data_IF_093936322789
#
_entry.id   IF_093936322789
#
_cell.length_a   1.000
_cell.length_b   1.000
_cell.length_c   1.000
_cell.angle_alpha   90.00
_cell.angle_beta   90.00
_cell.angle_gamma   90.00
#
_symmetry.space_group_name_H-M   'P 1'
#
loop_
_entity.id
_entity.type
_entity.pdbx_description
1 polymer ?
#
# COMPACT_ATOMS: atom_id res chain seq x y z
N UNK A 1 -36.79 -9.83 27.86
CA UNK A 1 -37.16 -10.20 26.55
C UNK A 1 -36.82 -9.52 25.49
N UNK A 2 -36.08 -9.20 24.78
CA UNK A 2 -35.88 -8.60 23.20
C UNK A 2 -34.79 -9.60 22.83
N UNK A 3 -35.35 -9.98 21.56
CA UNK A 3 -35.03 -10.80 20.60
C UNK A 3 -34.04 -9.75 19.71
N UNK A 4 -32.58 -10.00 19.44
CA UNK A 4 -31.62 -9.67 18.46
C UNK A 4 -31.83 -10.49 17.15
N UNK A 5 -32.23 -9.90 16.33
CA UNK A 5 -32.07 -11.38 15.01
C UNK A 5 -30.61 -10.89 14.31
N UNK A 6 -30.01 -12.15 13.80
CA UNK A 6 -28.86 -11.94 13.63
C UNK A 6 -29.65 -12.10 12.02
N UNK A 7 -29.26 -11.05 10.92
CA UNK A 7 -29.29 -11.07 9.38
C UNK A 7 -27.59 -11.12 9.05
N UNK A 8 -26.97 -11.79 8.28
CA UNK A 8 -25.33 -12.28 7.83
C UNK A 8 -25.11 -10.86 6.51
N UNK A 9 -24.08 -11.00 6.98
CA UNK A 9 -23.36 -10.06 6.21
C UNK A 9 -22.73 -10.84 5.27
N UNK A 10 -22.95 -10.59 3.53
CA UNK A 10 -22.79 -11.49 2.77
C UNK A 10 -21.04 -11.20 2.50
N UNK A 11 -20.28 -12.16 2.70
CA UNK A 11 -18.68 -12.21 2.36
C UNK A 11 -17.97 -11.46 1.36
N UNK A 12 -17.68 -10.22 1.44
CA UNK A 12 -16.55 -9.76 0.43
C UNK A 12 -15.59 -10.08 0.27
N UNK A 13 -15.54 -10.59 -1.25
CA UNK A 13 -14.30 -11.07 -1.68
C UNK A 13 -13.26 -10.15 -1.59
N UNK A 14 -11.92 -10.56 -1.23
CA UNK A 14 -10.84 -9.60 -0.89
C UNK A 14 -10.28 -9.83 -2.14
N UNK A 15 -10.22 -8.52 -3.49
CA UNK A 15 -9.81 -8.84 -4.47
C UNK A 15 -8.06 -8.99 -3.99
N UNK A 16 -7.58 -9.59 -3.76
CA UNK A 16 -5.67 -10.05 -4.02
C UNK A 16 -5.11 -8.91 -5.46
N UNK A 17 -4.91 -8.07 -5.03
CA UNK A 17 -4.02 -7.53 -6.00
C UNK A 17 -2.80 -8.21 -6.84
N UNK A 18 -3.43 -9.42 -7.26
CA UNK A 18 -2.78 -10.17 -8.61
C UNK A 18 -1.81 -9.39 -9.38
N UNK A 19 -0.53 -8.95 -9.46
CA UNK A 19 0.04 -8.18 -10.30
C UNK A 19 0.57 -9.09 -11.56
N UNK A 20 -0.59 -9.15 -12.78
CA UNK A 20 -0.06 -10.34 -13.54
C UNK A 20 0.86 -9.46 -14.55
N UNK A 21 2.04 -10.28 -14.48
CA UNK A 21 2.79 -10.08 -15.25
C UNK A 21 2.96 -10.90 -16.93
N UNK A 22 2.14 -10.18 -17.84
CA UNK A 22 1.66 -10.32 -19.07
C UNK A 22 3.21 -11.01 -20.30
N UNK A 23 3.51 -12.37 -19.99
CA UNK A 23 4.79 -13.18 -20.68
C UNK A 23 4.43 -13.04 -22.01
N UNK A 24 5.09 -12.26 -23.31
CA UNK A 24 4.63 -12.15 -24.48
C UNK A 24 5.75 -13.55 -25.18
N UNK A 25 4.90 -14.33 -24.98
CA UNK A 25 5.28 -15.25 -26.34
C UNK A 25 5.44 -15.07 -27.59
N UNK A 26 6.79 -14.59 -28.08
CA UNK A 26 6.98 -14.55 -29.26
C UNK A 26 7.22 -16.03 -30.20
N UNK A 27 6.34 -16.18 -30.88
CA UNK A 27 6.47 -17.29 -32.17
C UNK A 27 7.18 -17.19 -33.15
N UNK A 28 7.99 -17.88 -33.05
CA UNK A 28 9.14 -17.87 -33.98
C UNK A 28 8.86 -19.26 -35.21
N UNK A 29 9.27 -19.37 -36.13
CA UNK A 29 8.90 -20.54 -37.46
C UNK A 29 8.99 -19.92 -39.01
N UNK A 30 9.67 -20.20 -39.44
CA UNK A 30 10.74 -21.36 -39.90
C UNK A 30 10.17 -22.26 -40.98
N UNK A 31 10.91 -22.21 -42.21
CA UNK A 31 10.58 -22.39 -43.43
C UNK A 31 11.21 -23.19 -43.80
N UNK A 32 10.84 -23.96 -44.61
CA UNK A 32 11.51 -25.27 -45.81
C UNK A 32 11.18 -25.71 -47.05
N UNK A 33 12.02 -25.40 -48.46
CA UNK A 33 12.53 -25.95 -48.95
C UNK A 33 11.99 -27.00 -49.64
N UNK A 34 10.99 -26.87 -50.89
CA UNK A 34 12.15 -27.06 -52.78
C UNK A 34 11.91 -28.76 -52.81
N UNK A 35 11.82 -28.98 -54.39
CA UNK A 35 12.42 -29.69 -55.61
C UNK A 35 11.59 -29.39 -56.46
N UNK A 36 12.22 -30.08 -57.81
CA UNK A 36 11.97 -29.41 -58.97
C UNK A 36 11.73 -30.84 -60.00
N UNK A 37 10.94 -30.68 -61.26
CA UNK A 37 11.19 -32.21 -62.10
C UNK A 37 9.81 -32.75 -62.49
N UNK A 38 9.73 -33.08 -63.46
CA UNK A 38 9.68 -32.69 -65.15
C UNK A 38 8.98 -33.89 -65.75
N UNK A 39 8.01 -32.93 -66.77
CA UNK A 39 7.36 -33.24 -68.22
C UNK A 39 6.32 -34.50 -68.00
N UNK A 40 5.38 -34.15 -68.63
CA UNK A 40 4.77 -34.48 -69.81
C UNK A 40 2.95 -35.35 -69.36
N UNK A 41 2.24 -34.92 -70.26
CA UNK A 41 0.82 -35.55 -70.29
C UNK A 41 -0.19 -35.02 -70.52
N UNK A 42 -1.04 -34.96 -71.82
CA UNK A 42 -1.79 -33.77 -72.32
C UNK A 42 -3.48 -34.03 -71.92
N UNK A 43 -4.18 -33.13 -71.63
CA UNK A 43 -5.77 -33.48 -71.47
C UNK A 43 -7.14 -34.44 -70.89
N UNK A 44 -6.96 -34.00 -69.87
CA UNK A 44 -8.41 -33.79 -69.80
C UNK A 44 -9.65 -33.52 -68.74
N UNK A 45 -9.96 -32.99 -68.97
CA UNK A 45 -11.68 -32.41 -68.10
C UNK A 45 -11.84 -32.13 -66.55
N UNK A 46 -12.67 -31.62 -65.97
CA UNK A 46 -13.87 -31.00 -65.34
C UNK A 46 -13.24 -31.67 -63.63
N UNK A 47 -12.51 -30.85 -62.85
CA UNK A 47 -13.02 -30.69 -61.91
C UNK A 47 -13.40 -29.08 -60.88
N UNK A 48 -14.23 -28.38 -60.89
CA UNK A 48 -14.38 -27.51 -60.11
C UNK A 48 -14.63 -27.79 -58.63
N UNK A 49 -13.01 -27.75 -58.00
CA UNK A 49 -12.75 -27.62 -56.34
C UNK A 49 -12.74 -26.00 -56.68
N UNK A 50 -13.36 -24.93 -56.34
CA UNK A 50 -13.64 -24.21 -55.60
C UNK A 50 -13.02 -24.16 -54.18
N UNK A 51 -11.73 -24.45 -54.06
CA UNK A 51 -11.09 -23.88 -52.57
C UNK A 51 -11.75 -22.61 -51.98
N UNK A 52 -12.42 -22.69 -51.02
CA UNK A 52 -13.05 -21.55 -50.02
C UNK A 52 -12.18 -20.59 -50.00
N UNK A 53 -12.99 -19.53 -50.67
CA UNK A 53 -11.92 -18.08 -50.27
C UNK A 53 -12.31 -17.90 -49.20
N UNK A 54 -10.69 -17.44 -48.60
CA UNK A 54 -10.54 -17.40 -47.25
C UNK A 54 -10.88 -16.44 -46.47
N UNK A 55 -12.31 -16.04 -45.75
CA UNK A 55 -12.92 -15.24 -45.56
C UNK A 55 -11.70 -14.32 -44.59
N UNK A 56 -11.47 -13.04 -45.56
CA UNK A 56 -10.40 -12.21 -44.02
C UNK A 56 -11.66 -10.87 -43.90
N UNK A 57 -11.76 -10.60 -42.54
CA UNK A 57 -12.32 -9.83 -41.87
C UNK A 57 -11.65 -8.24 -41.88
N UNK A 58 -12.05 -7.38 -41.45
CA UNK A 58 -11.39 -5.93 -41.42
C UNK A 58 -11.06 -6.17 -39.98
N UNK A 59 -9.92 -4.76 -39.95
CA UNK A 59 -9.28 -4.69 -38.88
C UNK A 59 -10.38 -4.23 -37.13
N UNK A 60 -11.46 -3.87 -37.44
CA UNK A 60 -12.66 -3.95 -36.64
C UNK A 60 -13.39 -4.94 -36.16
N UNK A 61 -13.30 -6.29 -36.80
CA UNK A 61 -13.45 -7.29 -37.00
C UNK A 61 -13.16 -8.32 -36.23
N UNK A 62 -13.38 -10.10 -35.81
CA UNK A 62 -12.28 -10.75 -35.87
C UNK A 62 -13.47 -12.16 -36.86
N UNK A 63 -13.04 -13.18 -36.80
CA UNK A 63 -13.58 -14.53 -37.41
C UNK A 63 -13.78 -15.32 -36.14
N UNK A 64 -15.45 -15.44 -36.44
CA UNK A 64 -15.49 -16.24 -35.59
C UNK A 64 -16.88 -17.57 -36.45
N UNK A 65 -16.52 -18.77 -36.56
CA UNK A 65 -17.05 -20.08 -37.41
C UNK A 65 -17.36 -19.53 -38.85
N UNK A 66 -16.48 -18.73 -39.39
CA UNK A 66 -16.02 -18.72 -40.96
C UNK A 66 -16.97 -16.74 -41.14
N UNK A 67 -17.76 -16.14 -40.26
CA UNK A 67 -18.31 -15.63 -39.93
C UNK A 67 -17.33 -14.02 -39.58
N UNK A 68 -17.67 -13.13 -40.08
CA UNK A 68 -16.94 -12.12 -39.42
C UNK A 68 -17.64 -11.10 -38.51
N UNK A 69 -17.61 -11.13 -36.93
CA UNK A 69 -17.81 -10.13 -36.00
C UNK A 69 -17.25 -9.29 -35.77
N UNK A 70 -18.14 -7.99 -35.22
CA UNK A 70 -17.72 -6.67 -34.77
C UNK A 70 -17.01 -7.28 -33.81
N UNK A 71 -15.63 -6.44 -33.41
CA UNK A 71 -14.94 -6.50 -31.67
C UNK A 71 -15.79 -5.46 -30.94
N UNK A 72 -15.69 -5.19 -29.94
CA UNK A 72 -16.79 -4.44 -28.90
C UNK A 72 -15.95 -3.73 -28.80
N UNK A 73 -16.52 -2.16 -28.72
CA UNK A 73 -15.58 -1.07 -27.83
C UNK A 73 -15.39 -1.01 -26.15
N UNK A 74 -14.46 -0.88 -26.08
CA UNK A 74 -13.98 -0.24 -24.21
C UNK A 74 -14.06 0.60 -24.02
N UNK A 75 -14.23 1.11 -22.68
CA UNK A 75 -14.57 2.66 -21.96
C UNK A 75 -13.47 2.78 -20.90
N UNK A 76 -13.36 3.67 -20.35
CA UNK A 76 -12.93 3.86 -19.24
C UNK A 76 -13.27 5.47 -18.44
N UNK A 77 -13.59 5.55 -17.15
CA UNK A 77 -14.19 7.21 -16.43
C UNK A 77 -12.83 8.03 -16.63
N UNK A 78 -13.06 8.65 -17.11
CA UNK A 78 -12.06 9.66 -17.21
C UNK A 78 -11.42 10.05 -15.55
N UNK A 79 -10.20 10.12 -15.43
CA UNK A 79 -9.59 10.81 -14.36
C UNK A 79 -9.91 12.17 -13.93
N UNK A 80 -10.73 12.53 -12.57
CA UNK A 80 -10.71 13.28 -12.19
C UNK A 80 -9.81 14.50 -11.23
N UNK A 81 -8.85 15.07 -12.18
CA UNK A 81 -7.46 15.59 -12.15
C UNK A 81 -7.77 16.92 -12.12
N UNK A 82 -7.35 17.61 -11.02
CA UNK A 82 -7.37 19.05 -11.22
C UNK A 82 -6.35 19.52 -12.01
N UNK A 83 -5.33 19.32 -11.30
CA UNK A 83 -4.06 20.31 -11.56
C UNK A 83 -2.58 18.92 -10.78
N UNK A 84 -1.68 19.02 -11.20
CA UNK A 84 -0.24 18.66 -10.77
C UNK A 84 0.10 19.70 -10.22
N UNK A 85 0.72 19.29 -9.00
CA UNK A 85 2.46 20.48 -8.83
C UNK A 85 3.80 19.97 -9.05
N UNK A 86 4.01 20.94 -9.26
CA UNK A 86 5.75 20.58 -9.34
C UNK A 86 6.76 20.26 -8.53
N UNK A 87 7.28 19.51 -8.80
CA UNK A 87 8.42 18.36 -7.72
C UNK A 87 7.37 17.43 -7.32
N UNK A 88 6.19 16.85 -7.65
CA UNK A 88 5.41 15.72 -7.36
C UNK A 88 5.57 15.09 -7.96
N UNK A 89 5.26 13.39 -7.37
CA UNK A 89 4.71 12.14 -8.30
C UNK A 89 3.53 11.78 -7.84
N UNK A 90 2.84 11.33 -8.99
CA UNK A 90 2.22 10.83 -8.88
C UNK A 90 1.63 9.46 -9.47
N UNK A 91 1.04 8.85 -8.96
CA UNK A 91 0.87 7.08 -9.42
C UNK A 91 -1.28 6.82 -10.00
N UNK A 92 -1.01 6.47 -11.22
CA UNK A 92 -2.15 6.29 -11.49
C UNK A 92 -2.86 4.61 -11.89
N UNK A 93 -3.14 3.85 -11.69
CA UNK A 93 -3.95 2.40 -11.83
C UNK A 93 -5.23 3.16 -12.47
N UNK A 94 -5.71 3.17 -13.67
CA UNK A 94 -6.58 3.02 -14.38
C UNK A 94 -6.55 1.51 -15.29
N UNK A 95 -8.71 1.28 -15.78
CA UNK A 95 -8.67 0.04 -16.18
C UNK A 95 -10.06 0.63 -16.58
N UNK A 96 -9.96 -0.39 -18.05
CA UNK A 96 -11.53 -0.20 -18.73
C UNK A 96 -12.39 -1.13 -18.26
N UNK A 97 -13.22 -0.90 -18.12
CA UNK A 97 -14.93 -1.25 -18.60
C UNK A 97 -14.56 -3.05 -18.44
N UNK A 98 -13.90 -3.50 -19.19
CA UNK A 98 -13.26 -4.84 -19.43
C UNK A 98 -12.27 -5.27 -18.61
N UNK A 99 -11.94 -4.24 -17.60
CA UNK A 99 -10.73 -4.95 -16.18
C UNK A 99 -9.32 -4.77 -17.32
N UNK A 100 -9.35 -4.60 -18.56
CA UNK A 100 -8.11 -4.04 -18.73
C UNK A 100 -7.29 -3.01 -18.62
N UNK A 101 -6.09 -3.26 -18.11
CA UNK A 101 -4.71 -2.00 -17.92
C UNK A 101 -4.85 -0.71 -19.10
N UNK A 102 -4.99 0.13 -18.36
CA UNK A 102 -4.88 1.36 -19.03
C UNK A 102 -3.61 1.75 -19.53
N UNK A 103 -2.07 2.29 -19.84
CA UNK A 103 -0.84 2.71 -20.26
C UNK A 103 -1.06 4.01 -20.38
N UNK A 104 0.07 5.02 -19.91
CA UNK A 104 0.16 6.12 -19.93
C UNK A 104 1.31 6.09 -20.49
N UNK A 105 1.55 7.36 -21.30
CA UNK A 105 2.73 7.74 -21.66
C UNK A 105 2.74 9.45 -21.99
N UNK A 106 4.06 10.20 -21.66
CA UNK A 106 3.54 11.66 -21.88
C UNK A 106 4.07 11.92 -23.50
N UNK A 107 3.53 13.35 -23.51
CA UNK A 107 3.50 13.84 -25.01
C UNK A 107 4.59 15.31 -24.54
N UNK A 108 4.51 15.92 -23.70
CA UNK A 108 5.32 16.63 -22.96
C UNK A 108 6.08 16.53 -21.84
N UNK A 109 7.43 15.76 -22.03
CA UNK A 109 8.58 14.86 -21.46
C UNK A 109 9.32 16.09 -20.54
N UNK A 110 8.86 17.45 -21.10
CA UNK A 110 10.09 18.30 -20.27
C UNK A 110 9.01 19.27 -19.09
N UNK A 111 7.73 18.99 -19.06
CA UNK A 111 6.46 19.38 -18.19
C UNK A 111 6.15 18.39 -16.99
N UNK A 112 5.91 16.97 -17.52
CA UNK A 112 5.76 15.65 -16.95
C UNK A 112 6.34 14.89 -17.62
N UNK A 113 7.01 13.72 -16.92
CA UNK A 113 7.50 12.42 -17.42
C UNK A 113 6.35 11.22 -17.01
N UNK A 114 6.78 10.13 -17.62
CA UNK A 114 5.46 9.09 -16.91
C UNK A 114 6.51 7.88 -17.11
N UNK A 115 7.27 7.08 -16.26
CA UNK A 115 8.33 6.00 -16.04
C UNK A 115 7.63 5.00 -15.25
N UNK A 116 7.82 4.20 -15.37
CA UNK A 116 8.01 2.80 -14.33
C UNK A 116 6.54 2.96 -13.68
N UNK A 117 5.48 3.48 -14.14
CA UNK A 117 4.08 3.62 -13.90
C UNK A 117 4.11 4.25 -12.93
N UNK A 118 4.63 5.27 -13.05
CA UNK A 118 4.95 7.19 -12.05
C UNK A 118 5.04 8.26 -12.84
N UNK A 119 3.79 9.08 -12.68
CA UNK A 119 3.90 10.44 -13.20
C UNK A 119 4.69 11.13 -12.50
N UNK A 120 6.46 11.75 -12.98
CA UNK A 120 7.10 12.42 -12.27
C UNK A 120 6.98 14.26 -13.00
N UNK A 121 6.36 14.61 -11.94
CA UNK A 121 6.32 16.37 -12.23
C UNK A 121 7.20 17.38 -12.52
N UNK A 122 7.97 18.18 -13.77
CA UNK A 122 9.15 18.35 -13.66
C UNK A 122 9.02 20.09 -13.62
N UNK A 123 8.37 20.29 -14.29
CA UNK A 123 8.18 21.92 -14.46
C UNK A 123 6.58 22.41 -14.74
N UNK A 124 6.15 23.68 -14.23
CA UNK A 124 4.88 24.36 -14.78
C UNK A 124 4.94 24.64 -16.09
N UNK A 125 3.60 24.13 -16.56
CA UNK A 125 2.37 24.14 -18.01
C UNK A 125 1.73 23.45 -18.12
N UNK A 126 1.26 22.68 -19.16
CA UNK A 126 0.48 21.98 -19.79
C UNK A 126 1.05 20.11 -19.69
N UNK A 127 0.35 19.36 -18.95
CA UNK A 127 1.27 18.08 -18.88
C UNK A 127 -0.09 17.55 -19.96
N UNK A 128 0.78 17.07 -21.04
CA UNK A 128 0.12 16.21 -22.10
C UNK A 128 0.26 14.84 -21.64
N UNK A 129 -0.91 14.08 -21.28
CA UNK A 129 -0.79 12.41 -21.22
C UNK A 129 -1.48 12.00 -22.07
N UNK A 130 -1.02 11.06 -22.60
CA UNK A 130 -1.86 10.25 -23.70
C UNK A 130 -2.37 8.68 -22.81
N UNK A 131 -3.25 8.02 -23.40
CA UNK A 131 -3.94 6.94 -22.78
C UNK A 131 -4.15 6.15 -23.55
N UNK A 132 -3.47 4.96 -23.77
CA UNK A 132 -3.94 4.02 -24.68
C UNK A 132 -4.00 2.57 -24.00
N UNK A 133 -5.32 1.69 -24.77
CA UNK A 133 -5.25 0.37 -24.09
C UNK A 133 -5.07 -0.15 -25.88
N UNK A 134 -4.68 -1.97 -26.17
CA UNK A 134 -4.21 -2.19 -27.20
C UNK A 134 -5.54 -3.24 -28.06
N UNK A 135 -6.73 -3.09 -27.00
CA UNK A 135 -7.52 -4.32 -27.12
C UNK A 135 -6.93 -5.91 -27.21
N UNK A 136 -7.91 -6.62 -27.45
CA UNK A 136 -7.43 -8.04 -27.81
C UNK A 136 -8.09 -8.33 -29.10
N UNK A 137 -8.15 -9.84 -29.40
CA UNK A 137 -8.75 -10.12 -30.64
C UNK A 137 -10.43 -9.97 -30.32
N UNK A 138 -10.96 -9.82 -29.54
CA UNK A 138 -12.58 -9.28 -29.49
C UNK A 138 -12.90 -7.98 -29.19
N UNK A 139 -11.93 -7.49 -28.75
CA UNK A 139 -11.57 -6.06 -28.48
C UNK A 139 -11.26 -4.85 -28.96
N UNK A 140 -11.88 -3.33 -29.32
CA UNK A 140 -11.09 -2.53 -30.20
C UNK A 140 -10.28 -1.80 -28.79
N UNK A 141 -8.94 -1.43 -29.64
CA UNK A 141 -8.17 -0.57 -28.68
C UNK A 141 -9.01 0.89 -28.84
N UNK A 142 -8.54 1.54 -27.56
CA UNK A 142 -8.58 2.54 -27.09
C UNK A 142 -7.66 3.87 -26.58
N UNK A 143 -7.84 5.24 -27.22
CA UNK A 143 -7.19 6.05 -27.43
C UNK A 143 -7.55 7.13 -26.83
N UNK A 144 -6.69 7.99 -25.74
CA UNK A 144 -7.34 9.33 -25.18
C UNK A 144 -6.03 10.02 -24.94
N UNK A 145 -6.49 11.29 -24.81
CA UNK A 145 -5.68 12.08 -24.76
C UNK A 145 -6.06 13.32 -23.52
N UNK A 146 -5.14 13.38 -22.61
CA UNK A 146 -5.44 14.27 -21.11
C UNK A 146 -4.51 15.26 -21.19
N UNK A 147 -4.93 16.62 -20.55
CA UNK A 147 -4.42 17.84 -20.23
C UNK A 147 -4.63 18.19 -19.24
N UNK A 148 -3.52 18.40 -18.15
CA UNK A 148 -3.66 18.87 -17.16
C UNK A 148 -2.98 19.86 -16.75
N UNK A 149 -3.04 21.05 -16.23
CA UNK A 149 -2.04 22.34 -15.98
C UNK A 149 -1.23 21.79 -14.52
N UNK A 150 -0.23 22.12 -14.77
CA UNK A 150 0.87 22.00 -13.99
C UNK A 150 1.44 23.26 -12.88
N UNK A 151 1.27 23.75 -11.65
CA UNK A 151 1.12 24.93 -11.03
C UNK A 151 2.65 24.65 -10.18
N UNK A 152 2.92 25.97 -9.56
CA UNK A 152 4.29 25.86 -8.19
C UNK A 152 3.48 25.03 -7.14
N UNK A 153 4.19 24.46 -6.27
CA UNK A 153 3.50 23.63 -5.46
C UNK A 153 3.53 24.39 -3.88
N UNK A 154 4.04 26.17 -4.02
CA UNK A 154 3.41 27.08 -3.44
C UNK A 154 2.34 27.64 -3.35
N UNK A 155 1.86 27.09 -4.67
CA UNK A 155 -0.05 27.49 -4.62
C UNK A 155 -0.84 27.23 -4.12
N UNK A 156 -0.36 25.97 -3.44
CA UNK A 156 -1.00 25.10 -2.25
C UNK A 156 -0.19 25.37 -0.97
N UNK A 157 0.03 26.29 -0.19
CA UNK A 157 0.51 26.49 0.81
C UNK A 157 -0.13 26.54 2.23
N UNK A 158 -1.40 26.97 1.26
CA UNK A 158 -2.56 27.20 2.66
C UNK A 158 -3.90 26.48 2.26
N UNK A 159 -4.18 25.96 3.33
CA UNK A 159 -5.60 24.94 3.07
C UNK A 159 -6.64 25.30 3.28
N UNK A 160 -7.71 24.98 2.12
CA UNK A 160 -9.09 25.25 2.07
C UNK A 160 -10.09 24.35 1.32
N UNK A 161 -10.62 24.44 2.61
CA UNK A 161 -11.23 23.27 3.16
C UNK A 161 -12.74 23.32 1.46
N UNK A 162 -12.98 24.70 1.33
CA UNK A 162 -14.13 24.42 0.06
C UNK A 162 -13.68 25.12 -1.21
N UNK A 163 -12.71 25.06 -1.32
CA UNK A 163 -11.67 25.13 -2.50
C UNK A 163 -11.30 23.87 -3.17
N UNK A 164 -11.15 23.05 -1.83
CA UNK A 164 -10.51 21.48 -1.85
C UNK A 164 -8.59 21.61 -2.26
N UNK A 165 -8.45 22.76 -1.46
CA UNK A 165 -6.67 22.59 -1.25
C UNK A 165 -6.08 22.10 -0.06
N UNK A 166 -5.74 21.36 -0.06
CA UNK A 166 -5.32 20.23 0.83
C UNK A 166 -4.30 21.12 1.97
N UNK A 167 -3.35 22.01 1.11
CA UNK A 167 -2.32 22.90 1.93
C UNK A 167 -0.91 21.77 1.60
N UNK A 168 -0.18 22.21 2.49
CA UNK A 168 0.97 21.37 2.66
C UNK A 168 1.68 21.37 4.02
N UNK A 169 2.42 20.24 4.03
CA UNK A 169 2.71 19.72 5.35
C UNK A 169 4.09 21.70 5.94
N UNK A 170 3.79 21.55 6.73
CA UNK A 170 5.11 22.50 7.83
C UNK A 170 6.24 21.41 7.58
N UNK A 171 7.67 22.11 7.38
CA UNK A 171 8.54 21.52 8.44
C UNK A 171 8.72 21.06 9.38
N UNK A 172 8.10 21.76 10.23
CA UNK A 172 8.10 21.43 12.03
C UNK A 172 7.40 19.89 11.65
N UNK A 173 6.48 19.77 10.78
CA UNK A 173 5.41 18.57 10.59
C UNK A 173 6.40 17.30 10.35
N UNK A 174 6.67 17.66 9.63
CA UNK A 174 7.61 16.85 8.61
C UNK A 174 8.57 16.00 9.64
N UNK A 175 9.62 16.91 10.67
CA UNK A 175 10.29 16.57 11.27
C UNK A 175 10.38 16.13 12.28
N UNK A 176 8.61 16.11 12.73
CA UNK A 176 8.33 15.24 14.12
C UNK A 176 7.78 14.10 13.17
N UNK A 177 7.43 13.89 12.18
CA UNK A 177 7.15 12.46 11.57
C UNK A 177 8.07 11.93 11.77
N UNK A 178 9.25 12.69 10.84
CA UNK A 178 9.84 11.40 10.80
C UNK A 178 11.22 11.00 11.32
N UNK A 179 11.25 11.86 12.53
CA UNK A 179 11.70 12.02 14.04
C UNK A 179 10.82 10.61 15.07
N UNK A 180 9.82 10.71 15.04
CA UNK A 180 9.01 9.80 16.07
C UNK A 180 8.70 8.47 14.91
N UNK A 181 9.07 8.22 13.96
CA UNK A 181 8.80 7.05 12.86
C UNK A 181 10.09 6.60 13.28
N UNK A 182 11.61 7.72 13.16
CA UNK A 182 12.75 6.69 13.47
C UNK A 182 13.20 6.25 14.56
N UNK A 183 12.57 7.07 15.65
CA UNK A 183 12.50 6.66 17.24
C UNK A 183 11.78 5.55 17.48
N UNK A 184 10.77 5.05 17.11
CA UNK A 184 10.02 3.75 17.11
C UNK A 184 10.84 2.74 16.48
N UNK A 185 11.42 2.82 15.02
CA UNK A 185 11.94 2.26 14.76
C UNK A 185 12.99 1.76 14.94
N UNK A 186 14.37 2.61 15.86
CA UNK A 186 15.37 2.02 16.67
C UNK A 186 15.14 1.32 17.40
N UNK A 187 14.38 1.62 18.68
CA UNK A 187 13.31 0.31 19.35
C UNK A 187 13.82 -1.13 18.92
N UNK A 188 13.35 -1.43 17.67
CA UNK A 188 13.82 -2.54 16.57
C UNK A 188 14.52 -2.84 16.35
N UNK A 189 15.36 -1.92 16.15
CA UNK A 189 17.10 -1.95 15.35
C UNK A 189 16.81 -1.64 13.99
N UNK A 190 15.62 -1.24 13.09
CA UNK A 190 15.49 -1.46 12.09
C UNK A 190 16.24 -0.03 11.24
N UNK A 191 16.14 -0.38 9.70
CA UNK A 191 16.95 0.96 9.22
C UNK A 191 16.18 2.47 9.04
N UNK A 192 16.70 3.39 9.35
CA UNK A 192 15.78 4.44 9.02
C UNK A 192 15.04 4.64 8.21
N UNK A 193 14.05 5.41 7.98
CA UNK A 193 12.95 5.83 6.73
C UNK A 193 13.27 6.89 6.24
N UNK A 194 13.71 7.55 5.38
CA UNK A 194 13.72 9.05 4.48
C UNK A 194 12.49 9.59 4.72
N UNK A 195 12.44 10.83 4.60
CA UNK A 195 10.88 11.31 4.38
C UNK A 195 10.89 11.37 2.65
N UNK A 196 10.09 11.39 2.13
CA UNK A 196 9.98 12.08 0.69
C UNK A 196 8.80 13.05 0.24
N UNK A 197 9.56 13.82 -0.16
CA UNK A 197 8.88 15.51 -0.61
C UNK A 197 7.66 14.79 -1.72
N UNK A 198 8.08 13.97 -2.07
CA UNK A 198 8.01 13.62 -3.87
C UNK A 198 5.99 13.42 -3.57
N UNK A 199 5.87 13.04 -2.47
CA UNK A 199 4.52 12.26 -2.68
C UNK A 199 3.23 12.94 -1.57
N UNK A 200 4.07 14.18 -1.27
CA UNK A 200 2.91 15.44 -0.01
C UNK A 200 1.80 15.35 -0.58
N UNK A 201 1.64 15.42 -2.21
CA UNK A 201 0.64 16.27 -2.12
C UNK A 201 -0.53 15.02 -2.58
N UNK A 202 -0.25 13.86 -2.80
CA UNK A 202 -0.79 12.48 -2.37
C UNK A 202 -1.92 12.59 -1.43
N UNK A 203 -0.51 12.41 0.05
CA UNK A 203 -1.10 12.28 1.18
C UNK A 203 -1.98 13.61 1.82
N UNK A 204 -1.57 14.84 1.31
CA UNK A 204 -2.65 15.91 1.55
C UNK A 204 -3.83 15.66 0.52
N UNK A 205 -3.78 15.20 -0.51
CA UNK A 205 -5.22 15.41 -1.01
C UNK A 205 -5.89 13.89 0.11
N UNK A 206 -5.93 12.59 0.36
CA UNK A 206 -5.95 11.74 0.97
C UNK A 206 -6.65 12.00 2.46
N UNK A 207 -5.34 12.70 2.63
CA UNK A 207 -6.33 13.18 4.36
C UNK A 207 -7.47 14.27 4.11
N UNK A 208 -7.52 15.40 3.31
CA UNK A 208 -8.38 16.22 3.05
C UNK A 208 -9.80 15.15 2.48
N UNK A 209 -9.70 14.33 2.15
CA UNK A 209 -11.09 13.24 1.82
C UNK A 209 -11.52 12.97 3.01
N UNK A 210 -10.59 12.15 3.90
CA UNK A 210 -10.84 11.76 5.27
C UNK A 210 -11.54 12.99 5.99
N UNK A 211 -11.08 14.65 6.38
CA UNK A 211 -11.32 15.28 6.83
C UNK A 211 -12.77 15.86 6.98
N UNK A 212 -12.92 16.27 5.21
CA UNK A 212 -13.98 17.00 4.69
C UNK A 212 -15.36 16.11 4.90
N UNK A 213 -14.64 14.75 4.74
CA UNK A 213 -16.05 13.58 4.48
C UNK A 213 -16.54 13.41 6.11
N UNK A 214 -15.48 13.40 7.04
CA UNK A 214 -15.99 13.10 8.44
C UNK A 214 -15.69 11.36 8.66
N UNK A 215 -15.42 10.64 7.64
CA UNK A 215 -15.08 9.42 7.56
C UNK A 215 -13.50 8.48 7.04
N UNK A 216 -13.60 7.17 7.16
CA UNK A 216 -12.93 6.86 7.06
C UNK A 216 -12.90 5.91 5.96
N UNK A 217 -12.11 5.70 4.55
CA UNK A 217 -12.02 4.68 3.65
C UNK A 217 -10.99 4.59 2.83
N UNK A 218 -9.77 3.33 2.95
CA UNK A 218 -8.97 3.19 1.92
C UNK A 218 -9.60 3.27 0.42
N UNK A 219 -10.79 3.31 0.42
CA UNK A 219 -11.65 3.45 -1.39
C UNK A 219 -12.83 4.10 -1.48
N UNK A 220 -12.16 5.48 -1.10
CA UNK A 220 -13.44 6.48 -1.37
C UNK A 220 -13.95 6.64 -2.78
N UNK A 221 -14.81 7.12 -3.06
CA UNK A 221 -15.61 6.68 -4.14
C UNK A 221 -15.70 8.49 -4.52
N UNK A 222 -16.62 8.45 -5.94
CA UNK A 222 -16.41 10.06 -6.64
C UNK A 222 -18.26 10.97 -6.38
N UNK A 223 -18.59 10.26 -4.59
CA UNK A 223 -19.65 11.21 -4.37
C UNK A 223 -18.96 11.93 -3.33
N UNK A 224 -17.73 11.60 -3.01
CA UNK A 224 -16.70 11.81 -1.92
C UNK A 224 -16.74 13.95 -2.38
N UNK A 225 -16.96 14.69 -1.60
CA UNK A 225 -16.01 15.93 -1.67
C UNK A 225 -14.60 15.92 -1.56
N UNK A 226 -14.09 17.05 -2.38
CA UNK A 226 -13.11 16.66 -2.58
C UNK A 226 -12.96 15.53 -3.53
N UNK A 227 -13.21 14.70 -4.16
CA UNK A 227 -12.89 13.68 -4.33
C UNK A 227 -11.90 14.18 -5.67
N UNK A 228 -10.58 13.22 -5.91
CA UNK A 228 -9.78 13.08 -6.82
C UNK A 228 -9.34 11.90 -7.23
N UNK A 229 -8.88 11.45 -8.16
CA UNK A 229 -8.16 9.99 -8.31
C UNK A 229 -6.91 10.30 -7.39
N UNK A 230 -5.91 11.43 -7.31
CA UNK A 230 -4.71 11.59 -6.58
C UNK A 230 -5.23 11.42 -5.18
N UNK A 231 -6.38 11.71 -4.81
CA UNK A 231 -6.60 11.51 -3.15
C UNK A 231 -7.19 10.35 -2.77
N UNK A 232 -7.83 9.42 -3.87
CA UNK A 232 -8.15 8.26 -4.14
C UNK A 232 -7.11 6.91 -3.83
N UNK A 233 -5.99 7.17 -4.99
CA UNK A 233 -4.61 6.82 -4.31
C UNK A 233 -4.03 7.29 -3.13
N UNK A 234 -3.73 8.19 -2.84
CA UNK A 234 -3.08 8.09 -1.47
C UNK A 234 -3.81 7.73 -0.68
N UNK A 235 -5.37 7.40 -0.42
CA UNK A 235 -5.69 6.74 0.58
C UNK A 235 -5.44 5.18 0.42
N UNK A 236 -5.90 4.52 -1.04
CA UNK A 236 -5.45 3.40 -1.13
C UNK A 236 -4.00 2.41 -0.89
N UNK A 237 -3.02 3.49 -0.84
CA UNK A 237 -1.68 3.33 -0.58
C UNK A 237 -0.65 3.52 0.73
N UNK A 238 -1.95 4.21 1.54
CA UNK A 238 -1.31 4.40 3.02
C UNK A 238 -1.95 4.05 4.07
N UNK A 239 -1.28 4.19 5.50
CA UNK A 239 -1.98 3.87 6.52
C UNK A 239 -2.97 5.00 6.38
N UNK A 240 -3.79 5.01 7.27
CA UNK A 240 -4.99 6.04 7.04
C UNK A 240 -5.67 6.24 8.57
N UNK A 241 -5.60 7.33 9.00
CA UNK A 241 -6.07 7.66 9.97
C UNK A 241 -7.25 8.95 10.56
N UNK A 242 -8.18 9.16 11.26
CA UNK A 242 -8.96 9.48 11.42
C UNK A 242 -9.72 9.64 13.04
N UNK A 243 -9.66 11.21 13.58
CA UNK A 243 -9.88 11.54 14.77
C UNK A 243 -10.99 12.58 14.62
N UNK A 244 -11.70 12.27 15.66
CA UNK A 244 -13.22 13.23 15.98
C UNK A 244 -12.74 13.79 17.19
N UNK A 245 -12.76 15.21 17.20
CA UNK A 245 -12.59 15.73 18.66
C UNK A 245 -13.74 16.77 18.96
N UNK A 246 -14.30 16.47 20.37
CA UNK A 246 -15.51 17.47 20.65
C UNK A 246 -14.66 18.81 20.85
N UNK A 247 -13.64 19.19 21.40
CA UNK A 247 -12.81 19.95 21.60
C UNK A 247 -11.47 20.45 20.61
N UNK A 248 -11.48 21.93 20.60
CA UNK A 248 -10.43 22.12 19.58
C UNK A 248 -8.95 21.49 20.42
N UNK A 249 -7.72 20.68 20.08
CA UNK A 249 -6.75 19.70 20.05
C UNK A 249 -5.53 20.81 20.09
N UNK A 250 -5.05 20.98 21.62
CA UNK A 250 -4.16 21.79 21.43
C UNK A 250 -3.00 21.44 21.48
N UNK A 251 -2.77 20.10 22.02
CA UNK A 251 -1.44 19.37 21.12
C UNK A 251 -2.01 17.66 20.46
N UNK A 252 -1.80 17.74 19.02
CA UNK A 252 -2.19 16.73 18.21
C UNK A 252 -1.94 17.09 17.10
N UNK A 253 -0.50 16.05 17.00
CA UNK A 253 -0.56 15.70 15.17
C UNK A 253 0.23 14.70 15.05
N UNK A 254 1.25 14.53 14.02
CA UNK A 254 1.49 13.63 13.24
C UNK A 254 2.69 12.61 14.01
N UNK A 255 3.04 12.74 15.02
CA UNK A 255 3.86 11.91 16.14
C UNK A 255 2.87 11.17 17.01
N UNK A 256 1.49 11.61 17.07
CA UNK A 256 -0.08 10.85 17.62
C UNK A 256 -0.34 10.21 16.93
N UNK A 257 -0.63 10.03 15.50
CA UNK A 257 -1.14 9.62 14.66
C UNK A 257 -0.42 8.55 14.20
N UNK A 258 0.81 8.55 14.14
CA UNK A 258 1.99 7.59 14.42
C UNK A 258 1.55 6.45 15.40
N UNK A 259 1.80 6.76 16.65
CA UNK A 259 1.82 5.90 17.80
C UNK A 259 0.30 5.73 17.89
N UNK A 260 -1.17 6.36 17.30
CA UNK A 260 -1.91 5.45 17.20
C UNK A 260 -2.07 4.29 16.00
N UNK A 261 -1.37 4.47 14.86
CA UNK A 261 -1.15 3.54 13.87
C UNK A 261 -0.13 2.20 14.58
N UNK A 262 0.71 2.89 15.10
CA UNK A 262 1.67 1.95 16.20
C UNK A 262 0.61 0.92 16.93
N UNK A 263 0.35 1.52 17.66
CA UNK A 263 -0.76 0.93 18.62
C UNK A 263 -1.87 0.05 18.47
N UNK A 264 -2.53 0.05 17.34
CA UNK A 264 -3.58 -0.25 16.55
C UNK A 264 -5.17 -0.34 17.70
N UNK A 265 -5.14 0.82 18.51
CA UNK A 265 -6.15 0.64 19.24
C UNK A 265 -7.77 1.17 18.25
N UNK A 266 -8.71 0.60 18.28
CA UNK A 266 -9.92 0.23 17.69
C UNK A 266 -9.75 0.11 16.21
N UNK A 267 -9.04 -0.56 16.14
CA UNK A 267 -8.49 -1.09 14.41
C UNK A 267 -8.50 -2.84 14.04
N UNK A 268 -9.48 -3.28 13.79
CA UNK A 268 -9.63 -4.48 13.24
C UNK A 268 -8.44 -5.32 12.55
N UNK A 269 -7.21 -4.49 12.50
CA UNK A 269 -6.26 -5.01 11.74
C UNK A 269 -4.91 -4.80 12.64
N UNK A 270 -3.51 -5.46 12.10
CA UNK A 270 -2.53 -4.63 12.67
C UNK A 270 -1.46 -4.19 11.37
N UNK A 271 -2.03 -4.11 10.25
CA UNK A 271 -1.83 -3.54 9.18
C UNK A 271 -0.88 -2.36 9.20
N UNK A 272 -1.13 -1.50 9.61
CA UNK A 272 -0.44 0.22 9.87
C UNK A 272 0.57 -0.22 11.09
N UNK A 273 0.67 -1.11 12.24
CA UNK A 273 2.00 -1.27 12.68
C UNK A 273 2.64 -2.04 11.77
N UNK A 274 1.98 -3.19 10.84
CA UNK A 274 2.91 -4.15 9.96
C UNK A 274 3.74 -3.00 8.77
N UNK A 275 3.29 -1.88 8.46
CA UNK A 275 3.76 -0.87 7.69
C UNK A 275 4.96 -0.39 8.68
N UNK A 276 4.80 0.22 9.64
CA UNK A 276 5.83 0.65 10.16
C UNK A 276 6.98 0.07 10.90
N UNK A 277 6.73 -0.69 11.24
CA UNK A 277 7.85 -1.82 11.82
C UNK A 277 8.68 -2.43 10.41
N UNK A 278 7.69 -2.32 9.03
CA UNK A 278 8.52 -3.17 7.94
C UNK A 278 10.29 -2.78 7.63
N UNK A 279 11.04 -3.63 7.46
CA UNK A 279 12.37 -3.42 7.20
C UNK A 279 12.96 -3.31 5.90
N UNK A 280 11.50 -2.92 5.18
CA UNK A 280 11.53 -2.91 3.63
C UNK A 280 11.41 -1.43 3.57
N UNK A 281 10.56 -1.11 4.16
CA UNK A 281 10.60 0.67 4.04
C UNK A 281 11.73 1.27 4.29
N UNK A 282 11.81 1.96 3.08
CA UNK A 282 13.06 3.24 3.17
C UNK A 282 12.36 4.30 3.11
N UNK A 283 11.54 4.73 2.82
CA UNK A 283 10.98 6.54 2.65
C UNK A 283 9.51 5.71 2.53
N UNK A 284 9.18 7.54 3.02
CA UNK A 284 7.63 7.65 3.04
C UNK A 284 6.88 9.04 3.07
N UNK A 285 6.19 9.48 2.96
CA UNK A 285 5.29 10.73 3.14
C UNK A 285 4.45 10.62 4.32
N UNK A 286 3.87 12.28 4.27
CA UNK A 286 2.78 12.30 5.74
C UNK A 286 2.27 13.50 4.98
N UNK A 287 0.76 13.27 5.03
CA UNK A 287 0.03 14.78 4.94
C UNK A 287 -1.35 14.63 5.99
N UNK A 288 -1.65 15.68 6.90
CA UNK A 288 -2.59 15.84 7.60
C UNK A 288 -3.35 16.52 6.76
N UNK A 289 -4.78 17.02 7.13
CA UNK A 289 -5.82 17.86 7.16
C UNK A 289 -6.86 17.72 8.32
N UNK A 290 -6.78 19.34 9.22
CA UNK A 290 -7.69 19.65 10.09
C UNK A 290 -9.03 20.68 9.46
N UNK A 291 -10.06 19.81 9.74
CA UNK A 291 -11.82 20.80 9.68
C UNK A 291 -12.22 20.99 10.78
N UNK A 292 -12.34 22.29 11.14
CA UNK A 292 -12.68 22.77 12.51
C UNK A 292 -14.00 23.88 11.84
N UNK A 293 -14.35 23.44 10.23
CA UNK A 293 -15.44 23.86 9.95
C UNK A 293 -16.43 22.56 9.57
N UNK A 294 -16.54 21.22 10.21
CA UNK A 294 -17.10 20.16 11.05
C UNK A 294 -18.65 19.97 11.56
N UNK A 295 -19.42 19.95 11.11
CA UNK A 295 -21.12 20.48 11.79
C UNK A 295 -21.12 19.35 12.90
N UNK A 296 -20.47 18.11 13.06
CA UNK A 296 -20.70 16.87 13.94
C UNK A 296 -19.46 17.26 14.76
N UNK A 297 -18.52 17.78 15.19
CA UNK A 297 -17.54 17.93 16.06
C UNK A 297 -17.01 18.95 15.68
N UNK A 298 -16.31 19.67 17.09
CA UNK A 298 -15.25 20.87 16.78
C UNK A 298 -13.97 20.39 16.15
N UNK A 299 -13.51 19.43 15.79
CA UNK A 299 -12.39 19.24 15.29
C UNK A 299 -12.28 17.50 14.29
N UNK A 300 -11.97 17.67 13.38
CA UNK A 300 -12.12 16.66 12.56
C UNK A 300 -10.55 16.67 12.00
N UNK A 301 -9.77 15.43 12.33
CA UNK A 301 -8.62 15.40 11.42
C UNK A 301 -8.17 13.88 10.56
N UNK A 302 -7.62 14.09 9.18
CA UNK A 302 -7.64 13.35 8.47
C UNK A 302 -6.24 13.28 8.36
N UNK A 303 -5.38 12.03 8.37
CA UNK A 303 -3.67 11.50 8.46
C UNK A 303 -3.85 10.59 7.31
N UNK A 304 -2.62 10.69 6.51
CA UNK A 304 -1.94 9.18 5.63
C UNK A 304 -0.62 9.55 5.40
N UNK A 305 0.07 8.26 5.85
CA UNK A 305 1.24 7.96 5.75
C UNK A 305 1.61 7.33 4.37
N UNK A 306 2.40 7.13 3.57
CA UNK A 306 2.47 6.63 2.39
C UNK A 306 3.11 5.27 3.04
N UNK A 307 2.94 4.00 2.27
CA UNK A 307 3.49 2.51 2.82
C UNK A 307 3.40 1.85 1.84
N UNK A 308 2.75 1.81 0.41
CA UNK A 308 2.66 1.51 -0.98
C UNK A 308 3.60 2.22 -1.71
N UNK A 309 4.74 1.69 -2.32
CA UNK A 309 5.22 2.33 -3.58
C UNK A 309 4.90 1.35 -4.46
N UNK A 310 4.52 1.41 -5.72
CA UNK A 310 4.44 0.35 -7.00
C UNK A 310 5.79 0.07 -7.40
N UNK A 311 6.44 -1.04 -7.91
CA UNK A 311 7.25 -1.05 -8.81
C UNK A 311 8.82 -1.06 -8.02
N UNK A 312 8.74 -0.72 -6.51
CA UNK A 312 9.83 -0.99 -6.05
C UNK A 312 9.87 -2.74 -4.85
N UNK A 313 8.61 -3.21 -4.56
CA UNK A 313 8.77 -4.22 -3.80
C UNK A 313 8.93 -5.53 -4.48
N UNK A 314 9.71 -5.50 -5.62
CA UNK A 314 10.49 -6.69 -6.43
C UNK A 314 11.51 -6.44 -5.96
N UNK A 315 12.18 -5.59 -5.79
CA UNK A 315 13.81 -5.42 -5.59
C UNK A 315 14.00 -4.33 -4.29
N UNK A 316 13.01 -4.57 -3.40
CA UNK A 316 13.08 -4.22 -1.54
C UNK A 316 13.88 -5.03 -0.84
N UNK A 317 15.19 -4.73 -0.71
CA UNK A 317 16.34 -5.57 0.58
C UNK A 317 15.95 -4.51 1.56
N UNK A 318 16.75 -5.18 2.67
CA UNK A 318 16.98 -4.53 3.82
C UNK A 318 18.34 -5.24 4.10
N UNK A 319 19.23 -4.62 5.58
CA UNK A 319 20.08 -4.90 6.11
C UNK A 319 20.11 -5.55 7.25
N UNK A 320 18.87 -5.47 7.95
CA UNK A 320 18.17 -6.07 8.73
C UNK A 320 18.67 -7.73 8.95
N UNK A 321 19.60 -8.22 9.77
CA UNK A 321 19.61 -9.64 9.91
C UNK A 321 18.31 -10.57 10.23
N UNK A 322 18.51 -11.65 9.78
CA UNK A 322 17.30 -12.56 10.25
C UNK A 322 16.91 -13.16 11.38
N UNK A 323 15.54 -13.54 11.93
CA UNK A 323 14.85 -13.37 13.07
C UNK A 323 13.63 -12.56 13.70
N UNK A 324 13.81 -12.46 14.62
CA UNK A 324 12.09 -11.49 14.83
C UNK A 324 12.14 -10.77 14.83
N UNK A 325 11.12 -9.62 14.43
CA UNK A 325 10.82 -8.31 14.74
C UNK A 325 9.19 -8.20 15.21
N UNK A 326 9.61 -8.31 17.14
CA UNK A 326 8.72 -8.24 17.34
C UNK A 326 7.86 -6.45 18.01
N UNK A 327 6.77 -6.66 18.61
CA UNK A 327 6.15 -5.75 19.42
C UNK A 327 5.31 -6.02 20.52
N UNK A 328 5.55 -5.47 21.48
CA UNK A 328 6.96 -4.93 22.08
C UNK A 328 8.07 -5.48 21.68
N UNK A 329 9.43 -4.87 21.75
CA UNK A 329 10.49 -5.50 21.78
C UNK A 329 11.56 -4.92 22.61
N UNK A 330 12.32 -5.72 23.63
CA UNK A 330 12.97 -5.47 24.61
C UNK A 330 12.92 -4.56 25.56
N UNK A 331 13.63 -3.68 25.81
CA UNK A 331 12.50 -2.30 26.72
C UNK A 331 12.14 -1.31 25.92
N UNK A 332 10.55 -1.42 25.86
CA UNK A 332 9.96 -0.57 24.79
C UNK A 332 8.63 0.48 25.90
N UNK A 333 9.37 2.21 25.67
CA UNK A 333 8.56 2.66 25.83
C UNK A 333 7.08 2.51 26.22
N UNK A 334 6.19 2.70 27.59
CA UNK A 334 4.97 3.03 27.54
C UNK A 334 4.29 4.02 26.53
N UNK A 335 5.14 5.24 26.49
CA UNK A 335 4.11 6.03 25.04
C UNK A 335 4.15 5.69 23.87
N UNK A 336 4.61 4.73 23.73
CA UNK A 336 4.19 3.70 22.28
C UNK A 336 3.68 2.49 22.40
N UNK A 337 2.89 2.37 23.28
CA UNK A 337 2.46 0.81 24.09
C UNK A 337 1.27 0.76 24.74
N UNK A 338 0.19 0.03 24.66
CA UNK A 338 -0.94 0.28 25.19
C UNK A 338 -1.33 -1.84 25.61
N UNK A 339 -1.41 -2.09 26.85
CA UNK A 339 -1.75 -3.48 27.42
C UNK A 339 -3.31 -4.14 26.75
N UNK A 340 -3.80 -2.82 26.82
CA UNK A 340 -4.95 -3.64 25.54
C UNK A 340 -5.34 -3.83 23.90
N UNK A 341 -3.82 -3.86 23.44
CA UNK A 341 -3.97 -3.98 22.48
C UNK A 341 -3.26 -5.29 21.94
N UNK A 342 -3.13 -5.74 20.75
CA UNK A 342 -2.22 -7.16 20.65
C UNK A 342 -1.18 -7.05 20.95
N UNK A 343 -0.13 -7.89 21.13
CA UNK A 343 1.59 -8.33 21.08
C UNK A 343 1.18 -8.53 19.43
N UNK A 344 2.30 -8.56 18.78
CA UNK A 344 2.93 -9.24 17.41
C UNK A 344 4.01 -9.21 17.57
N UNK A 345 4.50 -10.10 16.23
CA UNK A 345 5.38 -10.43 15.89
C UNK A 345 5.09 -11.26 14.41
N UNK A 346 6.78 -10.85 13.40
CA UNK A 346 6.94 -11.15 12.27
C UNK A 346 8.31 -11.94 12.34
N UNK A 347 8.45 -12.71 11.39
CA UNK A 347 9.55 -13.23 11.02
C UNK A 347 10.10 -12.98 9.72
N UNK A 348 11.74 -12.14 9.64
CA UNK A 348 12.46 -11.88 8.49
C UNK A 348 13.07 -13.66 8.31
N UNK A 349 13.11 -13.63 7.36
CA UNK A 349 13.78 -15.06 7.17
C UNK A 349 14.78 -14.86 5.31
N UNK A 350 14.01 -13.88 4.68
CA UNK A 350 15.07 -13.36 3.63
C UNK A 350 15.37 -11.48 3.19
N UNK A 351 15.99 -11.20 4.07
CA UNK A 351 16.37 -9.51 3.76
C UNK A 351 16.32 -9.18 2.11
N UNK A 352 16.61 -10.29 1.47
CA UNK A 352 17.01 -9.29 -0.35
C UNK A 352 15.62 -9.77 -1.09
N UNK A 353 14.22 -9.96 -0.38
CA UNK A 353 12.79 -10.06 -1.11
C UNK A 353 12.47 -10.39 -0.17
N UNK A 354 10.99 -8.99 -0.03
CA UNK A 354 10.22 -8.80 0.62
C UNK A 354 9.16 -10.00 0.76
N UNK A 355 9.20 -11.01 -0.89
CA UNK A 355 7.98 -11.17 -0.98
C UNK A 355 8.47 -13.11 -0.26
N UNK A 356 9.74 -12.97 -0.44
CA UNK A 356 10.12 -14.85 -0.05
C UNK A 356 9.97 -14.91 1.40
N UNK A 357 9.26 -13.78 2.16
CA UNK A 357 9.00 -13.80 3.34
C UNK A 357 8.02 -14.38 4.15
N UNK A 358 7.15 -14.43 2.56
CA UNK A 358 5.33 -14.94 2.79
C UNK A 358 5.45 -16.61 3.19
N UNK A 359 6.47 -17.58 3.20
CA UNK A 359 6.69 -18.41 3.39
C UNK A 359 6.72 -18.81 4.87
N UNK A 360 7.04 -17.98 5.72
CA UNK A 360 6.61 -18.24 7.14
C UNK A 360 5.15 -18.66 7.80
N UNK A 361 5.24 -19.58 8.33
CA UNK A 361 4.16 -20.47 8.29
C UNK A 361 3.39 -20.62 9.99
N UNK A 362 3.42 -20.29 10.82
CA UNK A 362 2.59 -20.30 12.32
C UNK A 362 1.64 -21.28 12.16
N UNK A 363 1.09 -21.52 11.24
CA UNK A 363 -0.58 -22.63 11.98
C UNK A 363 0.37 -23.88 12.85
N UNK A 364 1.54 -24.14 12.92
CA UNK A 364 1.87 -25.14 14.10
C UNK A 364 2.28 -24.43 14.95
N UNK A 365 2.30 -23.57 15.55
CA UNK A 365 3.26 -22.66 15.82
C UNK A 365 2.29 -22.71 17.63
N UNK A 366 3.37 -22.76 18.54
CA UNK A 366 3.50 -22.96 19.90
C UNK A 366 3.83 -21.48 20.65
N UNK A 367 3.18 -20.62 21.37
CA UNK A 367 3.53 -20.16 21.60
C UNK A 367 2.89 -20.19 23.47
N UNK A 368 4.71 -19.50 24.12
CA UNK A 368 4.71 -19.55 25.75
C UNK A 368 5.61 -18.05 25.86
N UNK A 369 4.33 -17.38 26.55
CA UNK A 369 5.29 -16.27 27.45
C UNK A 369 5.49 -16.52 28.96
N UNK A 370 6.48 -16.29 29.40
CA UNK A 370 6.98 -16.42 30.84
C UNK A 370 7.66 -15.13 31.25
N UNK A 371 7.22 -15.21 32.76
CA UNK A 371 7.47 -13.89 33.41
C UNK A 371 8.87 -13.97 34.14
N UNK A 372 10.19 -13.18 33.67
CA UNK A 372 11.52 -13.66 33.80
C UNK A 372 11.78 -13.81 35.37
N UNK A 373 11.37 -13.03 36.41
CA UNK A 373 11.83 -12.97 37.66
C UNK A 373 11.30 -14.22 38.53
N UNK A 374 9.77 -14.61 38.22
CA UNK A 374 9.38 -15.87 39.03
C UNK A 374 8.80 -16.76 38.40
N UNK A 375 9.36 -16.82 36.94
CA UNK A 375 9.05 -18.03 35.63
C UNK A 375 7.83 -18.59 35.81
N UNK A 376 6.79 -17.31 36.17
CA UNK A 376 5.49 -17.67 36.17
C UNK A 376 5.26 -17.81 34.60
N UNK A 377 4.34 -18.61 33.86
CA UNK A 377 4.03 -19.01 32.94
C UNK A 377 2.29 -18.13 32.75
N UNK A 378 2.56 -16.95 31.38
CA UNK A 378 1.49 -16.12 31.28
C UNK A 378 -0.29 -17.41 30.65
N UNK A 379 -1.05 -17.04 30.81
CA UNK A 379 -1.99 -17.40 30.19
C UNK A 379 -2.45 -16.59 28.49
N UNK A 380 -2.03 -17.08 27.65
CA UNK A 380 -2.40 -16.29 26.72
C UNK A 380 -3.94 -16.69 25.85
N UNK A 381 -4.49 -15.60 25.22
CA UNK A 381 -5.36 -15.72 24.30
C UNK A 381 -5.45 -14.80 23.39
N UNK A 382 -6.29 -14.86 22.42
CA UNK A 382 -6.65 -14.16 21.33
C UNK A 382 -5.58 -14.44 20.09
N UNK A 383 -4.76 -15.61 19.89
CA UNK A 383 -3.72 -16.24 19.37
C UNK A 383 -4.27 -15.57 17.57
N UNK A 384 -3.75 -15.16 16.79
CA UNK A 384 -3.71 -15.14 15.33
C UNK A 384 -2.91 -14.57 14.32
N UNK A 385 -3.13 -15.22 13.29
CA UNK A 385 -2.05 -15.41 12.27
C UNK A 385 -2.19 -15.06 11.10
N UNK A 386 -1.30 -14.31 10.47
CA UNK A 386 -1.91 -14.40 8.36
C UNK A 386 -0.66 -14.23 7.85
N UNK A 387 -0.60 -14.31 6.99
CA UNK A 387 0.43 -13.69 5.33
C UNK A 387 -0.22 -12.99 4.77
N UNK A 388 -1.29 -12.48 5.30
CA UNK A 388 -2.23 -11.44 3.90
C UNK A 388 -1.42 -10.11 4.22
N UNK A 389 -0.79 -9.90 2.62
CA UNK A 389 -0.13 -8.63 2.51
C UNK A 389 -0.64 -7.26 2.52
N UNK A 390 -0.43 -6.84 3.96
CA UNK A 390 -0.66 -5.45 3.98
C UNK A 390 0.50 -4.81 4.10
N UNK A 391 1.18 -4.69 2.93
CA UNK A 391 2.55 -4.20 3.19
C UNK A 391 3.71 -5.21 2.68
N UNK A 392 4.89 -4.67 2.98
CA UNK A 392 5.76 -5.20 2.55
C UNK A 392 6.34 -6.47 3.18
N UNK A 393 6.00 -6.59 4.61
CA UNK A 393 6.46 -8.06 4.97
C UNK A 393 5.22 -8.77 5.63
N UNK A 394 4.82 -9.87 5.05
CA UNK A 394 3.33 -10.10 5.63
C UNK A 394 2.99 -11.30 6.42
N UNK A 395 4.05 -12.06 6.93
CA UNK A 395 3.78 -12.72 7.83
C UNK A 395 3.61 -12.31 8.96
N UNK A 396 2.38 -12.75 9.65
CA UNK A 396 2.47 -12.05 11.63
C UNK A 396 1.80 -13.02 12.09
N UNK A 397 2.00 -12.74 13.58
CA UNK A 397 1.68 -13.85 14.81
C UNK A 397 1.14 -12.36 15.46
N UNK A 398 0.02 -13.03 16.35
CA UNK A 398 -0.69 -12.09 16.97
C UNK A 398 -0.74 -12.83 18.52
N UNK A 399 -1.16 -11.99 19.59
CA UNK A 399 -1.62 -12.62 20.80
C UNK A 399 -2.06 -11.47 22.26
N UNK A 400 -2.54 -12.33 23.38
CA UNK A 400 -3.51 -11.02 23.66
C UNK A 400 -2.70 -11.89 25.44
N UNK A 401 -2.07 -11.04 26.36
CA UNK A 401 -2.01 -11.67 27.81
C UNK A 401 -2.94 -10.45 28.88
N UNK A 402 -3.90 -10.70 29.48
CA UNK A 402 -4.58 -9.48 30.64
C UNK A 402 -3.70 -9.20 31.73
N UNK A 403 -2.27 -10.46 32.15
CA UNK A 403 -1.90 -9.89 33.68
C UNK A 403 -0.51 -9.84 33.19
N UNK A 404 -0.68 -8.94 32.13
CA UNK A 404 1.49 -7.78 32.18
C UNK A 404 0.79 -6.15 32.67
N UNK A 405 2.19 -6.47 33.49
CA UNK A 405 3.01 -5.28 34.55
C UNK A 405 3.82 -4.22 33.63
N UNK A 406 3.79 -3.18 33.82
CA UNK A 406 4.98 -2.81 32.82
C UNK A 406 6.37 -2.92 34.29
N UNK A 407 7.34 -2.50 33.86
CA UNK A 407 8.85 -2.71 34.48
C UNK A 407 9.10 -4.33 34.84
N UNK A 408 8.14 -5.10 34.02
CA UNK A 408 8.54 -6.37 34.36
C UNK A 408 9.02 -7.31 32.94
N UNK A 409 9.75 -8.00 33.16
CA UNK A 409 10.64 -8.89 31.46
C UNK A 409 9.75 -9.67 31.61
N UNK A 410 9.57 -9.77 30.77
CA UNK A 410 8.79 -11.36 29.94
C UNK A 410 9.73 -11.92 28.61
N UNK A 411 9.91 -13.19 28.43
CA UNK A 411 10.33 -13.83 27.77
C UNK A 411 8.92 -14.91 26.89
N UNK A 412 9.50 -14.34 25.58
CA UNK A 412 8.41 -15.15 24.34
C UNK A 412 9.27 -16.52 23.83
N UNK A 413 8.57 -17.38 24.16
CA UNK A 413 9.24 -18.41 22.84
C UNK A 413 7.80 -18.68 21.83
N UNK A 414 8.50 -18.56 20.80
CA UNK A 414 7.68 -19.29 19.62
C UNK A 414 8.40 -20.51 18.87
N UNK A 415 7.76 -21.83 19.06
CA UNK A 415 7.96 -23.13 18.52
C UNK A 415 7.28 -23.33 17.62
N UNK A 416 7.58 -24.24 16.69
CA UNK A 416 7.35 -24.78 16.03
C UNK A 416 6.60 -23.90 14.70
N UNK A 417 8.12 -23.12 14.28
CA UNK A 417 7.51 -22.19 12.90
C UNK A 417 7.98 -22.72 11.67
N UNK A 418 6.96 -22.66 10.65
CA UNK A 418 7.42 -23.30 9.47
C UNK A 418 8.21 -22.42 8.67
N UNK A 419 9.17 -22.53 8.12
CA UNK A 419 9.95 -21.63 7.28
C UNK A 419 10.64 -22.52 6.54
N UNK A 420 10.18 -22.39 4.74
CA UNK A 420 10.03 -23.28 4.01
C UNK A 420 10.11 -24.42 4.25
N UNK A 421 8.72 -25.07 4.69
CA UNK A 421 8.86 -26.08 5.30
C UNK A 421 9.65 -27.24 6.36
N UNK A 422 10.69 -26.46 7.00
CA UNK A 422 11.36 -26.51 8.18
C UNK A 422 10.98 -26.23 9.09
N UNK A 423 11.08 -26.88 10.24
CA UNK A 423 11.24 -25.88 11.99
C UNK A 423 11.67 -25.41 12.19
N UNK A 424 11.56 -24.18 12.39
CA UNK A 424 12.52 -23.27 13.39
C UNK A 424 11.48 -23.06 14.77
N UNK A 425 12.46 -22.41 15.60
CA UNK A 425 12.02 -22.09 16.89
C UNK A 425 12.56 -20.88 17.23
N UNK A 426 12.05 -19.88 18.06
CA UNK A 426 12.14 -18.40 17.87
C UNK A 426 12.06 -18.02 19.54
N UNK A 427 12.74 -17.23 19.84
CA UNK A 427 12.30 -16.41 21.52
C UNK A 427 13.11 -15.31 21.14
N UNK A 428 12.60 -13.98 22.17
CA UNK A 428 12.48 -12.79 21.92
C UNK A 428 12.24 -11.93 23.71
N UNK A 429 12.53 -10.97 24.09
CA UNK A 429 12.28 -10.83 25.75
C UNK A 429 11.72 -9.74 25.25
N UNK A 430 10.31 -9.22 26.29
CA UNK A 430 10.26 -7.28 26.14
C UNK A 430 10.25 -7.03 27.93
N UNK A 431 10.36 -5.75 28.25
CA UNK A 431 9.78 -5.33 29.22
C UNK A 431 9.52 -3.84 28.64
N UNK A 432 7.99 -3.04 29.08
CA UNK A 432 7.45 -2.19 29.17
C UNK A 432 7.85 -0.92 29.94
N UNK A 433 8.68 -0.24 29.88
CA UNK A 433 9.07 0.51 30.41
C UNK A 433 7.64 2.09 30.94
N UNK A 434 7.53 1.87 32.44
CA UNK A 434 6.36 3.39 32.10
C UNK A 434 7.46 4.62 32.75
N UNK A 435 8.81 4.68 33.00
CA UNK A 435 9.22 6.08 33.39
C UNK A 435 9.63 6.85 32.47
N UNK A 436 8.82 8.00 32.21
CA UNK A 436 8.84 9.44 31.69
C UNK A 436 10.31 9.74 30.76
N UNK A 437 10.29 10.12 29.88
CA UNK A 437 11.72 10.68 29.35
C UNK A 437 12.67 11.34 30.75
N UNK A 438 11.76 12.12 30.99
CA UNK A 438 12.01 13.51 31.79
C UNK A 438 12.84 12.61 33.11
N UNK A 439 13.12 11.47 33.61
CA UNK A 439 14.00 10.99 34.94
C UNK A 439 15.27 10.33 33.86
N UNK A 440 14.88 10.14 32.56
CA UNK A 440 16.71 9.64 32.39
C UNK A 440 18.05 11.01 32.05
N UNK A 441 16.85 12.15 31.89
CA UNK A 441 17.91 13.15 31.83
C UNK A 441 18.85 13.56 33.14
N UNK A 442 17.80 13.18 34.37
CA UNK A 442 18.66 13.75 35.61
C UNK A 442 19.35 12.78 36.41
N UNK A 443 19.71 11.44 35.20
CA UNK A 443 20.32 10.20 36.03
C UNK A 443 22.27 10.57 35.61
N UNK A 444 22.61 11.38 34.98
CA UNK A 444 24.27 11.65 34.50
C UNK A 444 24.72 12.77 35.15
N UNK A 445 24.33 13.45 36.49
CA UNK A 445 25.15 14.31 36.60
C UNK A 445 25.65 14.33 38.07
N UNK A 446 26.53 13.84 38.76
CA UNK A 446 26.73 13.33 40.25
C UNK A 446 27.94 12.65 40.25
N UNK A 447 28.85 13.25 40.35
CA UNK A 447 30.24 12.73 41.44
C UNK A 447 30.67 11.63 40.69
N UNK A 448 32.08 11.83 40.76
CA UNK A 448 33.57 11.88 41.55
C UNK A 448 34.04 13.20 41.24
N UNK A 449 34.93 13.74 42.10
CA UNK A 449 35.59 14.64 42.62
C UNK A 449 37.22 14.38 41.92
#
# INVERSE_FOLDING_TARGET
MMKHSKTGMPSIRANTLMLAISLVMIGCGGGGSSSSGGAGGAEDSNNGGTSPQPVTCSETQYLQEGICRNKTAQHFEPLQIHRFLKGQTYQFNLKTDQDLTVNFSSESPHICDFEQGELKVLDVGKCTLKLTQVGTSQLLPVNSIMVVDVIEAQAEEHKDLNACQAGRPSEAERQLFINTLNEIRALHHLPKVRYDHTYEDQMMQASMLLAVNEKTSHYPDGTWRCFSDIGYQGASTSNLNFIQAYQLLASYGADTHLINWLIEKNSSSIGHRRHILSPFLSKTAYGEVSNTEAKSVATILGAAMKVIYPYASQSLSTTMPKGVIAYPYHVYPKKFFSKTEPLSLSILVNPQNAYANNTVDFSQAKLTVTRRDNQQIQTISNIQYDNISYGLLANNLQFHFSAMQYNVIYDVQVQNVLVDGKVEDYTYWFKVDDQSDEQRLSGESSNDI
#
